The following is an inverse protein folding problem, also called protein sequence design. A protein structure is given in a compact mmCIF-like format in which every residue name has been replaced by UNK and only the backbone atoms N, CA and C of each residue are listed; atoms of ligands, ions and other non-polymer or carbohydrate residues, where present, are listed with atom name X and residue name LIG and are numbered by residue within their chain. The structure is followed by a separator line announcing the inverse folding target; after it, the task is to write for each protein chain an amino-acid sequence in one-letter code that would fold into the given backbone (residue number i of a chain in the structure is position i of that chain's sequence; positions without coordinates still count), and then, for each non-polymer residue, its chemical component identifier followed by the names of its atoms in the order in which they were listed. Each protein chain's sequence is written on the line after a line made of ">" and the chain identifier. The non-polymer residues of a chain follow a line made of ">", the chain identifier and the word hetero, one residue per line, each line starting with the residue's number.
data_IF_100399637517
#
_entry.id   IF_100399637517
#
_cell.length_a   1.000
_cell.length_b   1.000
_cell.length_c   1.000
_cell.angle_alpha   90.00
_cell.angle_beta   90.00
_cell.angle_gamma   90.00
#
_symmetry.space_group_name_H-M   'P 1'
#
loop_
_entity.id
_entity.type
_entity.pdbx_description
1 polymer ?
#
# COMPACT_ATOMS: atom_id res chain seq x y z
N UNK A 1 -19.74 -19.57 -13.19
CA UNK A 1 -18.16 -19.15 -13.61
C UNK A 1 -17.51 -19.15 -11.89
N UNK A 2 -16.31 -19.58 -11.62
CA UNK A 2 -15.85 -20.43 -10.26
C UNK A 2 -15.28 -18.39 -10.21
N UNK A 3 -15.42 -18.18 -8.18
CA UNK A 3 -15.29 -16.94 -7.95
C UNK A 3 -13.91 -16.71 -7.88
N UNK A 4 -13.10 -15.21 -8.40
CA UNK A 4 -11.45 -15.47 -7.91
C UNK A 4 -11.13 -15.40 -7.10
N UNK A 5 -9.94 -15.90 -6.95
CA UNK A 5 -8.95 -16.13 -5.74
C UNK A 5 -8.83 -14.49 -5.17
N UNK A 6 -8.44 -13.85 -6.18
CA UNK A 6 -7.77 -12.24 -5.71
C UNK A 6 -8.23 -11.13 -6.17
N UNK A 7 -9.05 -10.56 -5.40
CA UNK A 7 -9.61 -9.11 -6.51
C UNK A 7 -8.25 -8.05 -5.72
N UNK A 8 -7.97 -7.67 -7.02
CA UNK A 8 -6.65 -6.25 -6.90
C UNK A 8 -7.25 -5.04 -7.43
N UNK A 9 -7.49 -3.98 -6.10
CA UNK A 9 -7.93 -2.78 -6.25
C UNK A 9 -7.13 -1.56 -6.66
N UNK A 10 -7.54 -1.02 -7.83
CA UNK A 10 -6.62 0.02 -8.13
C UNK A 10 -7.29 1.22 -8.17
N UNK A 11 -7.39 2.71 -7.39
CA UNK A 11 -7.36 3.55 -7.68
C UNK A 11 -6.71 4.58 -8.62
N UNK A 12 -7.69 5.54 -9.70
CA UNK A 12 -6.96 5.86 -10.77
C UNK A 12 -7.21 7.13 -10.51
N UNK A 13 -6.36 8.15 -10.59
CA UNK A 13 -6.85 9.59 -10.87
C UNK A 13 -5.70 9.71 -11.85
N UNK A 14 -5.71 10.88 -12.85
CA UNK A 14 -4.71 11.45 -13.36
C UNK A 14 -3.85 10.43 -14.17
N UNK A 15 -4.21 9.05 -14.49
CA UNK A 15 -2.69 7.82 -14.70
C UNK A 15 -2.80 6.90 -15.58
N UNK A 16 -3.13 7.83 -17.07
CA UNK A 16 -3.80 7.28 -18.34
C UNK A 16 -2.70 6.55 -18.73
N UNK A 17 -1.53 6.70 -18.42
CA UNK A 17 -0.36 6.29 -18.66
C UNK A 17 0.41 5.31 -18.09
N UNK A 18 -0.02 5.01 -16.62
CA UNK A 18 0.80 3.74 -15.46
C UNK A 18 -0.37 2.89 -14.99
N UNK A 19 -1.70 3.07 -15.43
CA UNK A 19 -2.56 2.54 -15.26
C UNK A 19 -2.39 1.10 -15.46
N UNK A 20 -2.28 0.70 -16.64
CA UNK A 20 -1.91 0.30 -17.94
C UNK A 20 -0.21 -0.56 -17.28
N UNK A 21 0.44 -0.06 -16.99
CA UNK A 21 1.82 -0.70 -16.45
C UNK A 21 1.76 -1.56 -15.01
N UNK A 22 0.70 -1.04 -14.21
CA UNK A 22 0.21 -1.55 -13.11
C UNK A 22 -0.34 -2.44 -13.47
N UNK A 23 -1.41 -2.71 -14.18
CA UNK A 23 -2.75 -3.69 -14.75
C UNK A 23 -1.75 -5.02 -15.30
N UNK A 24 -0.35 -4.78 -16.54
CA UNK A 24 0.15 -5.49 -16.80
C UNK A 24 1.48 -6.40 -16.14
N UNK A 25 1.23 -5.69 -14.82
CA UNK A 25 2.54 -6.03 -13.53
C UNK A 25 1.57 -7.12 -13.09
N UNK A 26 0.43 -7.17 -12.72
CA UNK A 26 -0.43 -8.33 -12.07
C UNK A 26 -0.87 -9.63 -13.60
N UNK A 27 -1.20 -9.04 -14.29
CA UNK A 27 -1.29 -10.08 -15.33
C UNK A 27 -0.23 -10.79 -15.43
N UNK A 28 1.25 -10.32 -15.70
CA UNK A 28 2.92 -11.44 -15.73
C UNK A 28 2.79 -11.89 -14.66
N UNK A 29 1.95 -11.79 -13.39
CA UNK A 29 2.51 -12.65 -12.24
C UNK A 29 1.04 -13.33 -11.92
N UNK A 30 -0.14 -13.58 -12.50
CA UNK A 30 -1.06 -14.38 -12.28
C UNK A 30 -1.08 -16.20 -12.94
N UNK A 31 -0.30 -16.07 -13.21
CA UNK A 31 -0.35 -17.58 -13.95
C UNK A 31 -0.90 -18.91 -12.81
N UNK A 32 -1.59 -19.62 -13.15
CA UNK A 32 -1.92 -20.62 -12.25
C UNK A 32 -2.80 -19.40 -11.20
N UNK A 33 -3.02 -18.13 -10.78
CA UNK A 33 -3.99 -17.57 -9.81
C UNK A 33 -5.70 -17.13 -10.67
N UNK A 34 -6.94 -17.62 -10.25
CA UNK A 34 -8.02 -16.89 -10.46
C UNK A 34 -8.37 -15.42 -9.92
N UNK A 35 -7.82 -14.05 -10.67
CA UNK A 35 -7.52 -13.07 -10.47
C UNK A 35 -8.25 -12.06 -11.25
N UNK A 36 -9.54 -10.93 -10.40
CA UNK A 36 -9.52 -9.71 -11.55
C UNK A 36 -8.90 -8.68 -10.62
N UNK A 37 -9.45 -7.99 -11.32
CA UNK A 37 -8.39 -6.58 -11.39
C UNK A 37 -9.53 -5.47 -11.71
N UNK A 38 -9.99 -4.52 -10.70
CA UNK A 38 -10.75 -3.59 -10.45
C UNK A 38 -10.33 -2.39 -10.36
N UNK A 39 -10.78 -1.64 -11.68
CA UNK A 39 -10.07 -0.51 -11.76
C UNK A 39 -11.39 1.17 -11.55
N UNK A 40 -11.08 1.80 -10.06
CA UNK A 40 -11.95 2.93 -9.81
C UNK A 40 -11.50 4.11 -10.55
N UNK A 41 -12.16 4.51 -11.31
CA UNK A 41 -11.73 6.23 -11.80
C UNK A 41 -12.01 6.82 -10.26
N UNK A 42 -11.03 7.61 -10.64
CA UNK A 42 -11.50 9.41 -9.10
C UNK A 42 -11.34 10.45 -10.05
N UNK A 43 -11.49 10.24 -11.91
CA UNK A 43 -11.41 11.35 -12.56
C UNK A 43 -12.21 11.78 -14.23
N UNK A 44 -13.12 10.37 -13.63
CA UNK A 44 -14.06 10.10 -14.92
C UNK A 44 -13.27 10.05 -15.87
N UNK A 45 -12.05 9.14 -15.60
CA UNK A 45 -11.54 8.51 -17.46
C UNK A 45 -11.94 7.68 -17.10
N UNK A 46 -12.48 7.30 -18.69
CA UNK A 46 -12.99 5.61 -18.98
C UNK A 46 -11.48 5.07 -19.19
N UNK A 47 -11.11 4.34 -18.41
CA UNK A 47 -9.61 3.51 -18.27
C UNK A 47 -9.70 1.99 -19.31
N UNK A 48 -11.22 1.46 -19.56
CA UNK A 48 -11.23 0.42 -20.24
C UNK A 48 -10.44 0.47 -21.83
N UNK A 49 -10.51 1.59 -22.48
CA UNK A 49 -9.87 1.61 -23.93
C UNK A 49 -8.15 1.44 -23.75
N UNK A 50 -7.81 2.04 -22.48
CA UNK A 50 -6.44 1.65 -22.55
C UNK A 50 -5.60 0.33 -21.82
N UNK A 51 -6.52 -0.35 -21.80
CA UNK A 51 -6.48 -1.87 -21.50
C UNK A 51 -6.41 -2.48 -21.89
N UNK A 52 -6.16 -4.11 -21.78
CA UNK A 52 -6.42 -5.13 -22.65
C UNK A 52 -7.76 -5.99 -22.60
N UNK A 53 -8.50 -5.98 -23.58
CA UNK A 53 -9.82 -6.87 -23.40
C UNK A 53 -9.83 -8.11 -22.40
N UNK A 54 -10.51 -8.64 -21.53
CA UNK A 54 -10.70 -9.50 -20.63
C UNK A 54 -11.49 -9.66 -19.40
N UNK A 55 -12.19 -11.31 -19.27
CA UNK A 55 -12.28 -11.60 -18.25
C UNK A 55 -11.84 -11.02 -16.53
N UNK A 56 -10.85 -10.99 -16.56
CA UNK A 56 -9.75 -9.97 -15.54
C UNK A 56 -10.18 -9.06 -15.30
N UNK A 57 -10.55 -8.04 -15.99
CA UNK A 57 -10.36 -6.31 -15.55
C UNK A 57 -11.95 -5.87 -15.62
N UNK A 58 -11.90 -5.51 -14.44
CA UNK A 58 -13.89 -4.67 -14.40
C UNK A 58 -13.26 -3.50 -14.03
N UNK A 59 -14.46 -2.70 -14.25
CA UNK A 59 -14.31 -1.12 -13.32
C UNK A 59 -15.69 -0.56 -12.70
N UNK A 60 -15.42 -0.18 -12.07
CA UNK A 60 -16.65 0.51 -10.89
C UNK A 60 -17.44 1.25 -11.75
N UNK A 61 -18.65 1.47 -11.90
CA UNK A 61 -19.73 2.30 -12.13
C UNK A 61 -19.21 3.87 -12.14
N UNK A 62 -19.32 4.91 -13.21
CA UNK A 62 -19.04 6.29 -12.80
C UNK A 62 -19.43 6.69 -11.79
N UNK A 63 -18.31 7.97 -11.45
CA UNK A 63 -19.50 7.89 -9.82
C UNK A 63 -18.56 9.57 -9.27
N UNK A 64 -18.65 10.16 -8.57
CA UNK A 64 -18.02 11.39 -8.05
C UNK A 64 -16.54 11.46 -8.57
N UNK A 65 -15.87 12.51 -8.94
CA UNK A 65 -14.10 12.96 -8.97
C UNK A 65 -13.86 13.45 -8.10
N UNK A 66 -12.49 13.49 -8.02
CA UNK A 66 -11.61 13.80 -6.76
C UNK A 66 -12.30 13.43 -5.65
N UNK A 67 -12.70 12.57 -5.10
CA UNK A 67 -12.87 11.82 -3.93
C UNK A 67 -12.10 11.39 -2.75
N UNK A 68 -10.85 11.04 -3.70
CA UNK A 68 -9.26 10.64 -3.48
C UNK A 68 -9.71 8.98 -2.97
N UNK A 69 -8.59 8.49 -3.29
CA UNK A 69 -7.90 7.35 -3.11
C UNK A 69 -8.99 6.20 -2.20
N UNK A 70 -9.02 6.63 -1.29
CA UNK A 70 -10.06 5.79 -0.10
C UNK A 70 -11.60 5.60 -0.71
N UNK A 71 -11.99 6.79 -1.29
CA UNK A 71 -13.43 6.69 -2.30
C UNK A 71 -13.28 5.72 -2.92
N UNK A 72 -12.41 5.64 -3.86
CA UNK A 72 -11.99 5.05 -5.12
C UNK A 72 -11.87 4.11 -4.90
N UNK A 73 -11.16 2.90 -3.55
CA UNK A 73 -10.80 1.65 -3.21
C UNK A 73 -12.09 1.41 -2.62
N UNK A 74 -12.80 2.56 -2.15
CA UNK A 74 -14.20 1.68 -1.35
C UNK A 74 -15.04 1.27 -2.57
N UNK A 75 -14.97 1.84 -3.31
CA UNK A 75 -16.35 1.56 -5.12
C UNK A 75 -15.34 0.29 -5.48
N UNK A 76 -13.86 0.28 -5.42
CA UNK A 76 -13.66 -1.26 -6.31
C UNK A 76 -13.85 -2.77 -5.23
N UNK A 77 -13.85 -1.84 -3.66
CA UNK A 77 -13.95 -3.01 -2.71
C UNK A 77 -15.20 -3.80 -2.40
N UNK A 78 -16.34 -2.97 -2.72
CA UNK A 78 -18.16 -2.67 -3.11
C UNK A 78 -18.24 -3.78 -3.77
N UNK A 79 -17.57 -3.72 -4.98
CA UNK A 79 -17.75 -5.00 -6.35
C UNK A 79 -16.64 -5.84 -6.25
N UNK A 80 -15.68 -6.16 -5.62
CA UNK A 80 -14.77 -7.28 -5.54
C UNK A 80 -15.71 -8.87 -5.28
N UNK A 81 -15.29 -9.64 -5.68
CA UNK A 81 -15.25 -10.87 -5.76
C UNK A 81 -14.74 -12.18 -5.28
N UNK A 82 -13.46 -11.51 -5.24
CA UNK A 82 -12.45 -12.42 -4.75
C UNK A 82 -12.24 -13.13 -3.01
N UNK A 83 -12.01 -14.27 -3.07
CA UNK A 83 -11.38 -14.03 -1.18
C UNK A 83 -10.33 -13.60 -0.52
N UNK A 84 -9.57 -13.08 -1.13
CA UNK A 84 -8.21 -12.06 -0.85
C UNK A 84 -8.92 -11.01 -1.54
N UNK A 85 -7.65 -9.80 -0.77
CA UNK A 85 -7.80 -8.61 -1.48
C UNK A 85 -6.03 -7.56 -1.35
N UNK A 86 -6.12 -7.03 -2.64
CA UNK A 86 -4.68 -6.86 -2.11
C UNK A 86 -5.07 -5.22 -3.42
N UNK A 87 -4.40 -3.89 -2.60
CA UNK A 87 -4.34 -2.62 -2.90
C UNK A 87 -2.92 -2.89 -4.12
N UNK A 88 -3.13 -2.45 -4.65
CA UNK A 88 -2.16 -1.49 -5.93
C UNK A 88 -2.57 -0.56 -6.62
N UNK A 89 -1.52 0.74 -6.32
CA UNK A 89 -1.81 2.02 -6.63
C UNK A 89 -1.23 2.05 -8.33
N UNK A 90 -2.67 3.42 -9.16
CA UNK A 90 -2.44 2.91 -10.38
C UNK A 90 -1.21 3.29 -10.83
N UNK A 91 0.10 3.93 -10.29
CA UNK A 91 1.15 4.47 -10.35
C UNK A 91 2.36 3.23 -10.32
N UNK A 92 2.31 2.28 -9.60
CA UNK A 92 3.02 1.39 -8.75
C UNK A 92 2.86 0.02 -9.97
N UNK A 93 3.80 -1.41 -8.93
CA UNK A 93 3.55 -2.39 -9.90
C UNK A 93 4.00 -3.62 -9.15
N UNK A 94 3.44 -4.94 -9.47
CA UNK A 94 4.33 -6.04 -9.18
C UNK A 94 5.19 -6.76 -9.04
N UNK A 95 6.40 -7.03 -8.64
CA UNK A 95 7.52 -7.65 -9.17
C UNK A 95 7.79 -9.14 -8.46
N UNK A 96 7.50 -10.15 -9.27
CA UNK A 96 8.12 -11.65 -9.50
C UNK A 96 7.93 -12.76 -10.49
N UNK A 97 8.15 -14.23 -10.08
CA UNK A 97 7.96 -14.69 -11.28
C UNK A 97 6.41 -14.87 -11.73
N UNK A 98 5.97 -15.35 -12.75
CA UNK A 98 4.85 -15.26 -13.12
C UNK A 98 3.77 -16.09 -12.92
N UNK A 99 4.52 -16.88 -11.33
CA UNK A 99 3.57 -17.95 -10.49
C UNK A 99 3.44 -17.10 -9.14
N UNK A 100 3.86 -16.32 -9.27
CA UNK A 100 3.88 -15.22 -7.71
C UNK A 100 3.06 -15.21 -6.88
N UNK A 101 1.90 -14.33 -7.53
CA UNK A 101 0.43 -14.10 -7.24
C UNK A 101 0.20 -15.20 -6.58
N UNK A 102 -0.19 -16.87 -6.87
CA UNK A 102 -0.20 -18.31 -6.66
C UNK A 102 0.27 -18.44 -5.75
N UNK A 103 1.72 -18.14 -5.42
CA UNK A 103 2.63 -18.69 -4.38
C UNK A 103 2.05 -17.62 -3.17
N UNK A 104 1.76 -16.49 -3.26
CA UNK A 104 1.44 -15.79 -2.14
C UNK A 104 0.28 -16.01 -1.65
N UNK A 105 -0.98 -16.20 -2.47
CA UNK A 105 -1.89 -17.11 -1.90
C UNK A 105 -2.38 -18.03 -0.92
N UNK A 106 -1.26 -19.04 -1.46
CA UNK A 106 -0.98 -20.28 -1.10
C UNK A 106 -0.42 -20.23 0.75
N UNK A 107 0.36 -18.91 0.69
CA UNK A 107 1.03 -18.61 1.99
C UNK A 107 -0.32 -17.80 2.65
N UNK A 108 -1.01 -16.67 2.35
CA UNK A 108 -2.20 -16.24 2.81
C UNK A 108 -3.28 -17.12 3.22
N UNK A 109 -3.68 -18.43 2.33
CA UNK A 109 -4.60 -18.98 2.55
C UNK A 109 -4.23 -19.82 3.87
N UNK A 110 -2.91 -20.27 4.10
CA UNK A 110 -2.23 -21.09 5.07
C UNK A 110 -2.08 -20.31 6.50
N UNK A 111 -1.82 -19.50 6.31
CA UNK A 111 -1.29 -17.98 7.86
C UNK A 111 -2.50 -16.70 8.13
N UNK A 112 -3.98 -16.92 7.23
CA UNK A 112 -4.48 -15.75 7.10
C UNK A 112 -4.75 -14.32 6.72
N UNK A 113 -3.03 -14.19 6.25
CA UNK A 113 -2.59 -13.11 5.42
C UNK A 113 -1.23 -13.35 5.16
N UNK A 114 -0.57 -12.29 4.16
CA UNK A 114 0.83 -12.92 3.71
C UNK A 114 1.53 -11.05 3.79
N UNK A 115 2.34 -10.53 3.76
CA UNK A 115 2.68 -8.75 4.01
C UNK A 115 3.48 -9.21 2.85
N UNK A 116 3.48 -8.34 1.95
CA UNK A 116 4.55 -8.06 0.88
C UNK A 116 5.32 -7.38 0.56
N UNK A 117 6.53 -7.56 0.64
CA UNK A 117 7.66 -6.40 0.87
C UNK A 117 7.85 -5.66 -0.29
N UNK A 118 8.20 -4.09 0.07
CA UNK A 118 8.26 -3.47 -1.01
C UNK A 118 9.72 -2.79 -1.03
N UNK A 119 9.91 -2.47 -2.43
CA UNK A 119 10.68 -2.09 -3.00
C UNK A 119 10.31 -0.54 -3.54
N UNK A 120 10.99 0.54 -3.09
CA UNK A 120 11.09 1.57 -3.76
C UNK A 120 12.03 1.93 -4.88
N UNK A 121 11.60 2.11 -5.91
CA UNK A 121 12.73 2.34 -6.88
C UNK A 121 12.57 3.56 -7.41
N UNK A 122 13.61 4.48 -7.72
CA UNK A 122 13.83 5.49 -8.82
C UNK A 122 13.36 5.40 -9.96
N UNK A 123 12.78 6.52 -10.61
CA UNK A 123 12.54 6.35 -11.95
C UNK A 123 13.54 5.37 -13.21
N UNK A 124 14.61 5.87 -12.85
CA UNK A 124 15.84 4.60 -13.75
C UNK A 124 15.54 2.96 -13.32
N UNK A 125 14.66 2.82 -12.75
CA UNK A 125 14.77 1.43 -11.99
C UNK A 125 15.47 0.99 -10.69
N UNK A 126 16.56 2.01 -10.61
CA UNK A 126 17.07 1.72 -9.47
C UNK A 126 16.75 1.33 -7.82
N UNK A 127 17.03 0.56 -7.03
CA UNK A 127 16.67 0.09 -5.61
C UNK A 127 17.23 1.30 -5.06
N UNK A 128 16.04 2.18 -4.04
CA UNK A 128 16.76 2.84 -3.50
C UNK A 128 16.49 2.57 -1.79
N UNK A 129 15.49 1.51 -1.79
CA UNK A 129 14.88 1.08 -0.25
C UNK A 129 14.12 -0.23 -0.50
N UNK A 130 14.68 -1.29 -0.03
CA UNK A 130 13.60 -2.70 0.57
C UNK A 130 13.26 -2.38 1.88
N UNK A 131 11.82 -2.81 2.12
CA UNK A 131 11.72 -3.43 3.29
C UNK A 131 10.41 -4.27 3.15
N UNK A 132 10.55 -5.38 4.12
CA UNK A 132 11.13 -5.61 4.96
C UNK A 132 12.36 -6.04 4.69
N UNK A 133 13.44 -6.67 4.99
CA UNK A 133 15.29 -6.58 4.75
C UNK A 133 15.00 -8.43 4.49
N UNK A 134 15.84 -8.55 3.19
CA UNK A 134 15.99 -10.02 2.39
C UNK A 134 16.19 -11.08 3.44
N UNK A 135 15.43 -12.04 3.74
CA UNK A 135 15.07 -12.80 4.56
C UNK A 135 14.55 -13.20 5.56
N UNK A 136 13.49 -11.87 5.90
CA UNK A 136 12.87 -12.26 6.85
C UNK A 136 11.57 -12.92 6.76
N UNK A 137 11.40 -13.62 7.33
CA UNK A 137 10.23 -14.81 7.26
C UNK A 137 9.16 -14.44 7.90
N UNK A 138 8.62 -13.24 9.00
CA UNK A 138 7.48 -12.88 9.35
C UNK A 138 7.93 -11.17 9.53
N UNK A 139 6.96 -10.40 9.77
CA UNK A 139 6.41 -9.47 10.06
C UNK A 139 5.23 -8.90 10.45
N UNK A 140 5.48 -7.98 11.30
CA UNK A 140 4.53 -7.70 12.63
C UNK A 140 3.99 -6.06 12.64
N UNK A 141 3.07 -5.46 13.53
CA UNK A 141 3.18 -4.40 14.04
C UNK A 141 4.41 -3.96 14.51
N UNK A 142 4.82 -4.65 15.56
CA UNK A 142 5.71 -4.33 16.20
C UNK A 142 7.34 -4.31 15.38
N UNK A 143 8.01 -4.77 14.07
CA UNK A 143 8.50 -4.17 13.01
C UNK A 143 7.98 -3.21 12.37
N UNK A 144 6.89 -3.33 11.93
CA UNK A 144 5.99 -2.06 11.10
C UNK A 144 6.31 -0.70 12.03
N UNK A 145 6.38 -0.05 13.29
CA UNK A 145 6.74 0.59 13.73
C UNK A 145 8.15 1.53 13.52
N UNK A 146 8.74 0.71 12.97
CA UNK A 146 10.01 1.08 12.26
C UNK A 146 10.45 0.58 10.91
N UNK A 147 9.55 0.69 10.12
CA UNK A 147 9.26 0.35 9.04
C UNK A 147 9.57 1.19 7.97
N UNK A 148 8.69 2.84 8.27
CA UNK A 148 8.59 3.78 7.47
C UNK A 148 8.67 3.66 5.90
N UNK A 149 7.75 2.76 5.80
CA UNK A 149 7.20 2.00 4.52
C UNK A 149 5.84 1.85 4.44
N UNK A 150 4.87 2.11 3.14
CA UNK A 150 3.73 1.13 2.66
C UNK A 150 4.03 0.08 2.37
N UNK A 151 3.61 -0.93 2.96
CA UNK A 151 3.44 -1.88 3.18
C UNK A 151 2.29 -3.06 3.20
N UNK A 152 1.79 -3.29 1.76
CA UNK A 152 0.92 -3.89 1.65
C UNK A 152 0.53 -5.24 1.99
N UNK A 153 -0.76 -5.76 2.48
CA UNK A 153 -1.21 -6.99 3.48
C UNK A 153 -2.26 -7.21 2.09
N UNK A 154 -2.05 -8.83 1.88
CA UNK A 154 -2.62 -9.48 0.93
C UNK A 154 -3.55 -10.39 2.37
N UNK A 155 -4.91 -9.68 1.74
CA UNK A 155 -5.69 -10.40 3.03
C UNK A 155 -6.96 -11.04 2.81
N UNK A 156 -7.79 -11.61 3.75
CA UNK A 156 -9.44 -12.31 3.20
C UNK A 156 -9.82 -11.00 2.85
N UNK A 157 -10.85 -11.03 1.81
CA UNK A 157 -11.93 -9.76 2.08
C UNK A 157 -12.87 -9.92 2.40
N UNK A 158 -13.08 -10.78 3.29
CA UNK A 158 -14.28 -10.96 4.82
C UNK A 158 -13.77 -10.20 5.91
N UNK A 159 -12.68 -9.87 6.04
CA UNK A 159 -11.79 -9.17 7.03
C UNK A 159 -11.77 -7.90 6.78
N UNK A 160 -11.80 -7.64 5.37
CA UNK A 160 -11.70 -6.33 4.94
C UNK A 160 -12.09 -5.33 5.72
N UNK A 161 -11.83 -4.17 6.66
CA UNK A 161 -12.50 -3.15 6.60
C UNK A 161 -12.56 -1.99 5.30
N UNK A 162 -13.67 -1.08 5.04
CA UNK A 162 -13.87 -0.17 4.26
C UNK A 162 -12.48 1.05 5.00
N UNK A 163 -12.18 1.55 3.48
CA UNK A 163 -11.57 2.53 3.42
C UNK A 163 -11.42 3.74 4.79
N UNK A 164 -10.74 4.00 5.38
CA UNK A 164 -10.94 5.43 6.17
C UNK A 164 -10.64 6.52 5.45
N UNK A 165 -11.31 7.71 5.68
CA UNK A 165 -12.08 8.82 4.71
C UNK A 165 -10.58 9.50 5.23
N UNK A 166 -9.02 9.12 4.89
CA UNK A 166 -8.21 9.71 4.63
C UNK A 166 -7.49 10.28 3.55
N UNK A 167 -6.70 11.18 3.00
CA UNK A 167 -6.20 10.95 1.33
C UNK A 167 -4.76 10.28 1.44
N UNK A 168 -4.19 10.33 2.34
CA UNK A 168 -2.45 10.19 2.53
C UNK A 168 -2.07 8.88 3.19
N UNK A 169 -2.79 8.64 3.91
CA UNK A 169 -2.58 7.34 4.71
C UNK A 169 -3.75 6.20 4.83
N UNK A 170 -4.64 6.31 4.05
CA UNK A 170 -5.87 5.52 3.78
C UNK A 170 -5.24 4.22 3.75
N UNK A 171 -4.22 3.78 2.58
CA UNK A 171 -3.69 2.56 2.15
C UNK A 171 -3.06 1.87 4.03
N UNK A 172 -2.43 2.95 4.23
CA UNK A 172 -1.64 2.12 5.54
C UNK A 172 -2.36 2.14 6.58
N UNK A 173 -3.71 2.83 6.70
CA UNK A 173 -4.89 2.31 8.05
C UNK A 173 -5.69 1.23 7.66
N UNK A 174 -5.63 0.49 6.16
CA UNK A 174 -6.09 -0.35 5.69
C UNK A 174 -5.32 -1.80 5.72
N UNK A 175 -4.24 -1.28 5.79
CA UNK A 175 -2.97 -2.77 5.82
C UNK A 175 -3.10 -2.95 7.12
N UNK A 176 -2.84 -1.49 7.83
CA UNK A 176 -2.63 -1.87 9.45
C UNK A 176 -3.80 -2.54 10.32
N UNK A 177 -4.85 -2.34 9.30
CA UNK A 177 -6.68 -3.17 9.73
C UNK A 177 -6.37 -4.62 9.82
N UNK A 178 -5.77 -4.89 8.24
CA UNK A 178 -5.71 -6.25 8.01
C UNK A 178 -4.62 -7.12 8.41
N UNK A 179 -3.66 -6.59 9.19
CA UNK A 179 -2.24 -7.29 9.65
C UNK A 179 -2.70 -7.39 11.27
N UNK A 180 -3.71 -7.01 11.81
CA UNK A 180 -4.42 -6.26 13.25
C UNK A 180 -5.55 -7.32 13.07
N UNK A 181 -5.88 -7.76 11.99
CA UNK A 181 -7.01 -8.97 11.95
C UNK A 181 -6.78 -10.07 11.99
N UNK A 182 -5.56 -10.58 11.09
CA UNK A 182 -4.50 -11.53 11.21
C UNK A 182 -3.61 -11.56 12.21
N UNK A 183 -3.86 -11.01 13.45
CA UNK A 183 -3.65 -11.03 14.83
C UNK A 183 -1.69 -10.35 15.32
N UNK A 184 -2.01 -9.39 14.05
CA UNK A 184 -1.02 -8.18 14.39
C UNK A 184 0.19 -8.85 13.59
N UNK A 185 1.00 -10.15 13.26
CA UNK A 185 1.91 -10.53 12.30
C UNK A 185 1.08 -11.20 11.33
N UNK A 186 2.50 -11.09 9.64
CA UNK A 186 1.81 -12.23 8.91
C UNK A 186 3.44 -12.82 8.19
N UNK A 187 3.37 -14.15 7.76
CA UNK A 187 4.79 -14.32 6.89
C UNK A 187 5.01 -13.10 6.15
N UNK A 188 6.22 -13.02 5.28
CA UNK A 188 6.18 -12.04 4.17
C UNK A 188 6.30 -13.20 3.18
N UNK A 189 6.13 -12.35 1.86
CA UNK A 189 5.76 -12.94 0.41
C UNK A 189 6.66 -13.28 -0.16
N UNK A 190 7.54 -14.85 -0.08
CA UNK A 190 8.45 -15.41 -0.69
C UNK A 190 9.09 -14.93 -1.62
N UNK A 191 7.72 -14.59 -3.09
CA UNK A 191 8.58 -14.07 -4.22
C UNK A 191 7.99 -12.76 -4.46
N UNK A 192 6.99 -12.25 -4.29
CA UNK A 192 5.72 -11.23 -4.47
C UNK A 192 6.10 -9.96 -3.99
N UNK A 193 6.93 -9.26 -4.61
CA UNK A 193 7.18 -7.80 -4.05
C UNK A 193 5.79 -6.93 -4.47
N UNK A 194 5.70 -5.94 -3.90
CA UNK A 194 5.44 -4.32 -4.42
C UNK A 194 6.47 -3.59 -4.51
N UNK A 195 6.22 -2.74 -6.03
CA UNK A 195 6.98 -2.07 -6.28
C UNK A 195 6.47 -0.60 -6.17
N UNK A 196 6.58 0.51 -4.91
CA UNK A 196 6.74 1.63 -5.03
C UNK A 196 7.45 2.93 -6.07
N UNK A 197 7.15 2.92 -7.32
CA UNK A 197 7.67 3.90 -8.05
C UNK A 197 7.68 5.00 -7.80
N UNK A 198 9.51 5.84 -7.19
CA UNK A 198 9.37 7.10 -7.29
C UNK A 198 9.23 7.91 -8.15
N UNK A 199 8.21 9.09 -8.57
CA UNK A 199 8.22 9.82 -9.94
C UNK A 199 7.74 11.55 -9.23
N UNK A 200 8.31 12.51 -10.08
CA UNK A 200 7.84 14.09 -9.68
C UNK A 200 6.56 13.86 -9.50
N UNK A 201 5.88 15.02 -8.37
CA UNK A 201 4.82 15.43 -7.74
C UNK A 201 4.34 14.66 -7.68
N UNK A 202 4.16 13.52 -6.90
CA UNK A 202 3.81 12.68 -5.70
C UNK A 202 3.47 12.91 -4.70
N UNK A 203 1.95 12.93 -3.89
CA UNK A 203 1.14 13.51 -2.88
C UNK A 203 2.40 13.33 -1.73
N UNK A 204 3.54 12.34 -1.62
CA UNK A 204 4.18 12.20 -0.59
C UNK A 204 5.65 13.25 -0.79
N UNK A 205 5.47 13.74 -1.51
CA UNK A 205 6.65 14.90 -1.66
C UNK A 205 5.69 16.71 -0.99
N UNK A 206 4.66 16.73 -1.69
CA UNK A 206 3.87 17.89 -1.18
C UNK A 206 3.35 17.87 0.20
N UNK A 207 2.78 16.60 0.81
CA UNK A 207 1.80 16.43 1.87
C UNK A 207 2.42 16.93 3.37
N UNK A 208 3.38 17.58 3.68
CA UNK A 208 4.21 17.36 4.68
C UNK A 208 2.96 17.52 6.26
N UNK A 209 3.02 19.20 6.12
CA UNK A 209 1.40 19.36 7.42
C UNK A 209 0.41 18.68 7.55
N UNK A 210 0.28 18.10 6.22
CA UNK A 210 -1.00 17.29 6.21
C UNK A 210 -1.29 16.19 6.83
N UNK A 211 0.15 14.94 6.48
CA UNK A 211 0.55 14.00 7.41
C UNK A 211 0.46 13.95 8.81
N UNK A 212 1.00 14.87 9.02
CA UNK A 212 0.70 15.09 11.00
C UNK A 212 -0.69 15.14 11.56
N UNK A 213 -1.43 16.02 10.42
CA UNK A 213 -3.06 15.84 11.13
C UNK A 213 -3.49 14.54 10.23
N UNK A 214 -3.48 13.80 9.68
CA UNK A 214 -3.90 12.46 9.76
C UNK A 214 -3.02 11.59 10.54
N UNK A 215 -2.07 11.89 10.68
CA UNK A 215 -1.86 11.02 11.39
C UNK A 215 -2.04 11.10 13.27
N UNK A 216 -2.57 12.29 13.50
CA UNK A 216 -3.11 12.93 14.64
C UNK A 216 -4.66 12.36 14.70
N UNK A 217 -5.45 12.42 13.48
CA UNK A 217 -7.13 11.82 13.78
C UNK A 217 -6.52 10.47 13.69
N UNK A 218 -6.31 9.39 13.13
CA UNK A 218 -5.83 8.32 12.85
C UNK A 218 -5.75 7.61 14.42
N UNK A 219 -4.43 8.72 15.27
CA UNK A 219 -4.11 8.14 16.47
C UNK A 219 -4.92 8.08 17.65
N UNK A 220 -6.24 9.11 17.15
CA UNK A 220 -7.66 8.80 18.52
C UNK A 220 -8.30 7.60 17.76
N UNK A 221 -8.29 7.30 16.47
CA UNK A 221 -9.49 6.26 16.17
C UNK A 221 -8.34 4.99 17.15
N UNK A 222 -7.43 4.74 16.87
CA UNK A 222 -6.88 4.12 17.48
C UNK A 222 -6.63 3.37 18.91
N UNK A 223 -6.51 5.02 19.55
CA UNK A 223 -7.09 5.30 20.96
C UNK A 223 -8.44 4.91 21.16
N UNK A 224 -9.40 5.12 20.58
CA UNK A 224 -10.82 4.37 20.87
C UNK A 224 -10.81 2.82 20.49
N UNK A 225 -9.52 2.09 20.50
CA UNK A 225 -10.44 0.52 20.13
C UNK A 225 -10.56 0.79 18.56
N UNK A 226 -10.03 1.41 17.68
CA UNK A 226 -10.96 1.63 16.70
C UNK A 226 -10.01 0.23 15.28
N UNK A 227 -9.34 -0.50 15.88
CA UNK A 227 -8.30 -1.75 15.26
C UNK A 227 -8.50 -2.66 16.21
N UNK A 228 -9.87 -2.47 17.30
CA UNK A 228 -9.62 -3.55 17.99
C UNK A 228 -8.86 -4.55 19.11
N UNK A 229 -8.09 -5.90 19.38
CA UNK A 229 -7.20 -5.85 20.21
C UNK A 229 -5.61 -5.34 20.00
N UNK A 230 -5.55 -4.86 18.53
CA UNK A 230 -4.14 -4.59 17.96
C UNK A 230 -4.40 -3.15 17.80
N UNK A 231 -5.16 -2.32 18.39
CA UNK A 231 -5.73 -0.92 18.63
C UNK A 231 -4.09 0.04 19.16
N UNK A 232 -3.85 -0.47 20.51
CA UNK A 232 -3.00 -0.05 21.42
C UNK A 232 -1.09 -0.35 20.36
N UNK A 233 -0.68 -1.41 19.56
CA UNK A 233 0.30 -1.58 18.91
C UNK A 233 -0.28 -0.84 17.45
N UNK A 234 -1.28 -0.77 17.14
CA UNK A 234 -1.46 0.13 16.08
C UNK A 234 -1.44 1.57 16.29
N UNK A 235 -1.75 2.14 17.79
CA UNK A 235 -0.99 3.60 17.74
C UNK A 235 0.18 3.92 17.79
N UNK A 236 0.92 2.91 18.75
CA UNK A 236 2.22 2.96 18.33
C UNK A 236 2.90 2.94 17.27
N UNK A 237 2.81 2.17 16.03
CA UNK A 237 3.15 2.55 14.96
C UNK A 237 3.12 3.94 14.71
N UNK A 238 1.49 4.42 14.56
CA UNK A 238 1.06 5.59 13.96
C UNK A 238 1.93 6.81 15.01
N UNK A 239 2.50 7.27 16.15
CA UNK A 239 2.89 8.05 16.57
C UNK A 239 4.39 7.72 16.53
N UNK A 240 5.09 6.58 16.19
CA UNK A 240 6.45 6.46 15.26
C UNK A 240 6.32 7.30 14.21
N UNK A 241 5.26 6.87 13.09
CA UNK A 241 5.60 7.44 11.77
C UNK A 241 5.19 8.95 11.86
N UNK A 242 4.38 9.26 12.46
CA UNK A 242 3.85 10.62 13.10
C UNK A 242 5.56 11.50 13.31
N UNK A 243 6.26 10.85 14.04
CA UNK A 243 7.55 11.61 14.82
C UNK A 243 8.30 11.62 13.66
N UNK A 244 8.48 10.50 12.84
CA UNK A 244 9.42 10.41 11.91
C UNK A 244 9.17 11.03 10.64
N UNK A 245 8.11 11.35 10.81
CA UNK A 245 7.48 12.46 9.62
C UNK A 245 7.53 14.12 9.64
N UNK A 246 7.59 14.26 11.04
CA UNK A 246 8.13 15.52 11.51
C UNK A 246 9.39 15.75 11.66
N UNK A 247 10.67 14.77 11.87
CA UNK A 247 11.93 14.70 11.79
C UNK A 247 12.00 15.12 10.15
N UNK A 248 11.45 14.51 9.58
CA UNK A 248 11.80 14.33 7.94
C UNK A 248 11.39 15.50 7.53
N UNK A 249 10.12 16.28 7.62
CA UNK A 249 9.37 17.17 7.09
C UNK A 249 9.73 18.72 7.56
N UNK A 250 10.51 18.68 9.36
CA UNK A 250 10.36 19.56 9.80
C UNK A 250 11.74 20.54 9.22
N UNK A 251 12.33 20.86 8.52
CA UNK A 251 13.51 21.48 7.81
C UNK A 251 13.35 22.44 6.05
N UNK A 252 11.80 22.77 6.85
CA UNK A 252 11.80 23.90 5.74
C UNK A 252 11.28 23.76 4.32
N UNK A 253 10.92 22.55 3.77
CA UNK A 253 11.47 22.13 2.57
C UNK A 253 11.60 20.83 2.52
N UNK A 254 10.78 19.54 1.78
CA UNK A 254 11.37 18.13 1.52
C UNK A 254 11.85 18.63 0.26
N UNK A 255 13.22 18.93 0.00
CA UNK A 255 13.95 18.65 -1.55
C UNK A 255 13.67 17.81 -2.41
N UNK A 256 13.32 17.69 -3.18
CA UNK A 256 13.43 16.53 -4.32
C UNK A 256 12.57 15.21 -4.63
N UNK A 257 12.63 14.51 -5.20
CA UNK A 257 11.96 12.82 -5.44
C UNK A 257 12.96 12.31 -4.91
N UNK A 258 11.76 11.36 -3.84
CA UNK A 258 12.08 10.41 -2.96
C UNK A 258 13.03 10.66 -1.81
N UNK A 259 13.54 11.88 -1.54
CA UNK A 259 13.88 12.48 -0.49
C UNK A 259 13.44 11.58 1.19
N UNK A 260 12.30 11.43 1.05
CA UNK A 260 11.78 11.18 2.26
C UNK A 260 12.52 9.68 2.44
N UNK A 261 12.19 9.01 1.51
CA UNK A 261 12.83 7.47 1.26
C UNK A 261 14.30 7.69 1.99
N UNK A 262 14.94 8.44 1.31
CA UNK A 262 16.43 8.43 1.33
C UNK A 262 16.73 8.90 2.45
N UNK A 263 15.92 9.75 3.53
CA UNK A 263 16.16 10.26 4.89
C UNK A 263 16.01 9.32 5.61
N UNK A 264 14.84 8.64 5.57
CA UNK A 264 14.72 7.79 6.50
C UNK A 264 15.90 6.44 6.52
N UNK A 265 16.06 5.99 5.31
CA UNK A 265 17.32 4.91 4.72
C UNK A 265 18.65 5.40 5.62
N UNK A 266 19.12 6.81 5.70
CA UNK A 266 19.94 7.65 5.93
C UNK A 266 19.72 7.20 7.72
N UNK A 267 18.75 7.71 8.02
CA UNK A 267 18.51 7.70 9.70
C UNK A 267 18.10 6.19 10.08
N UNK A 268 18.05 5.14 9.34
CA UNK A 268 18.11 3.80 9.97
C UNK A 268 19.75 3.58 10.14
N UNK A 269 20.81 3.56 8.87
CA UNK A 269 21.48 3.43 8.92
C UNK A 269 22.38 4.37 9.69
N UNK A 270 21.99 5.08 10.87
CA UNK A 270 22.72 6.04 11.75
C UNK A 270 23.54 7.46 11.03
N UNK A 271 23.04 7.38 9.63
CA UNK A 271 24.13 8.37 8.61
C UNK A 271 23.16 9.46 8.94
N UNK A 272 22.16 9.81 9.22
CA UNK A 272 21.33 11.01 9.85
C UNK A 272 22.23 11.91 10.60
N UNK A 273 22.42 13.48 9.81
CA UNK A 273 23.23 14.52 10.32
C UNK A 273 23.04 14.71 11.99
N UNK A 274 24.07 14.54 12.66
CA UNK A 274 23.27 14.83 14.84
C UNK A 274 22.58 15.94 14.78
N UNK A 275 22.82 17.21 14.37
CA UNK A 275 22.15 18.16 14.69
C UNK A 275 20.83 18.33 14.63
N UNK A 276 20.03 16.96 13.96
CA UNK A 276 18.60 16.96 13.60
C UNK A 276 17.98 15.67 14.54
N UNK A 277 18.88 15.38 15.55
CA UNK A 277 18.35 14.03 16.25
C UNK A 277 17.14 14.42 17.41
N UNK A 278 17.40 15.74 17.87
CA UNK A 278 15.94 16.05 18.29
C UNK A 278 14.74 17.07 18.16
N UNK A 279 13.73 15.90 18.23
CA UNK A 279 12.40 16.46 18.32
C UNK A 279 11.47 14.91 19.29
#
# INVERSE_FOLDING_TARGET
>A
MTPPDLSILIAAYRLRDDVPRAVASVLDRAEGAGVEIIVASDDGTDYAPLLPAGPRLRFTPPGPVATGAHAARNRALAIARGDFVLILDGDDALEGPPDAIVRALRQARAAGAVVLPSLVRDPDGSLVRRMPAPGTARFGLAEWRDAFASLHVLGPRSRAAPFRPFRLIDDVLFDLAALAAAGGTAPVAEVLCYRYQLRPGQATDTAGARFDAEYAAALQIARAGGFGPSSSRVAAVLRRWRAMNRLVGGGGGRPGLGDYHRAVAAYLDGAWPAGRRRA
#
